data_IF_897329132025
#
_entry.id   IF_897329132025
#
_cell.length_a   1.000
_cell.length_b   1.000
_cell.length_c   1.000
_cell.angle_alpha   90.00
_cell.angle_beta   90.00
_cell.angle_gamma   90.00
#
_symmetry.space_group_name_H-M   'P 1'
#
loop_
_entity.id
_entity.type
_entity.pdbx_description
1 polymer ?
#
# COMPACT_ATOMS: atom_id res chain seq x y z
N UNK A 1 18.65 -6.93 -5.05
CA UNK A 1 18.38 -6.39 -6.54
C UNK A 1 17.40 -5.15 -6.21
N UNK A 2 17.31 -4.51 -6.46
CA UNK A 2 16.03 -3.55 -6.32
C UNK A 2 15.26 -3.24 -7.98
N UNK A 3 13.65 -3.34 -7.80
CA UNK A 3 13.22 -3.34 -8.81
C UNK A 3 12.07 -2.83 -8.60
N UNK A 4 10.67 -2.56 -9.62
CA UNK A 4 9.43 -1.88 -9.53
C UNK A 4 8.91 -2.59 -9.72
N UNK A 5 7.45 -3.22 -8.93
CA UNK A 5 6.78 -3.58 -9.59
C UNK A 5 5.33 -2.97 -9.58
N UNK A 6 4.22 -3.57 -10.12
CA UNK A 6 3.08 -2.75 -10.11
C UNK A 6 2.07 -4.07 -9.50
N UNK A 7 1.05 -3.54 -8.63
CA UNK A 7 0.02 -4.54 -7.90
C UNK A 7 -1.66 -3.72 -8.29
N UNK A 8 -2.29 -4.81 -9.24
CA UNK A 8 -3.34 -4.17 -9.64
C UNK A 8 -4.58 -4.27 -8.35
N UNK A 9 -5.05 -3.21 -8.16
CA UNK A 9 -6.12 -3.38 -7.00
C UNK A 9 -7.58 -2.92 -7.73
N UNK A 10 -8.69 -3.19 -7.54
CA UNK A 10 -10.01 -2.80 -7.52
C UNK A 10 -10.15 -1.70 -7.14
N UNK A 11 -10.52 -0.84 -7.16
CA UNK A 11 -10.89 0.72 -7.07
C UNK A 11 -11.76 0.99 -5.37
N UNK A 12 -11.53 -0.25 -4.73
CA UNK A 12 -12.51 -0.21 -3.40
C UNK A 12 -11.47 0.54 -2.38
N UNK A 13 -10.47 0.56 -2.45
CA UNK A 13 -9.72 1.15 -1.82
C UNK A 13 -10.57 2.15 -0.98
N UNK A 14 -11.42 3.29 -1.49
CA UNK A 14 -12.32 4.35 -0.18
C UNK A 14 -13.30 3.57 0.38
N UNK A 15 -13.32 2.50 0.40
CA UNK A 15 -14.03 1.75 1.36
C UNK A 15 -14.04 1.36 2.57
N UNK A 16 -12.45 1.21 2.85
CA UNK A 16 -11.77 0.78 3.85
C UNK A 16 -10.05 0.43 3.65
N UNK A 17 -9.79 -0.04 4.53
CA UNK A 17 -8.08 -0.51 4.29
C UNK A 17 -8.24 -1.58 3.55
N UNK A 18 -7.39 -1.65 2.94
CA UNK A 18 -6.77 -3.18 1.47
C UNK A 18 -5.48 -3.45 2.64
N UNK A 19 -5.17 -4.81 2.33
CA UNK A 19 -4.17 -4.98 3.17
C UNK A 19 -2.78 -6.20 2.00
N UNK A 20 -2.20 -4.98 1.32
CA UNK A 20 -1.19 -5.96 0.46
C UNK A 20 -0.29 -6.57 1.57
N UNK A 21 0.10 -7.56 0.83
CA UNK A 21 1.29 -8.55 1.42
C UNK A 21 2.22 -9.09 0.19
N UNK A 22 3.31 -9.10 0.60
CA UNK A 22 4.51 -9.24 -0.33
C UNK A 22 6.00 -10.01 0.42
N UNK A 23 5.90 -10.82 -0.09
CA UNK A 23 7.57 -11.00 -0.09
C UNK A 23 8.93 -10.06 0.16
N UNK A 24 8.81 -8.97 -0.12
CA UNK A 24 9.84 -8.47 -0.49
C UNK A 24 9.56 -6.33 -0.86
N UNK A 25 8.63 -5.66 -0.11
CA UNK A 25 8.59 -4.56 -0.37
C UNK A 25 9.44 -3.71 0.03
N UNK A 26 10.01 -2.87 -0.55
CA UNK A 26 11.28 -1.51 -0.20
C UNK A 26 9.93 -0.38 0.19
N UNK A 27 9.17 -0.03 -0.47
CA UNK A 27 8.42 1.06 -0.16
C UNK A 27 7.51 1.26 -1.41
N UNK A 28 6.58 2.05 -1.17
CA UNK A 28 5.23 2.43 -1.99
C UNK A 28 5.29 3.83 -2.57
N UNK A 29 6.18 3.78 -3.78
CA UNK A 29 6.07 4.82 -4.97
C UNK A 29 5.20 5.64 -5.14
N UNK A 30 4.07 5.13 -5.97
CA UNK A 30 2.37 5.95 -6.62
C UNK A 30 1.46 5.29 -6.71
N UNK A 31 0.64 5.89 -7.02
CA UNK A 31 -0.95 5.20 -7.42
C UNK A 31 -1.01 5.59 -8.88
N UNK A 32 -1.75 5.15 -9.15
CA UNK A 32 -2.43 5.78 -10.49
C UNK A 32 -3.83 4.92 -11.07
N UNK A 33 -5.11 5.49 -11.83
CA UNK A 33 -6.07 4.74 -11.86
C UNK A 33 -5.70 4.27 -13.36
N UNK A 34 -6.14 2.95 -13.70
CA UNK A 34 -6.49 2.60 -14.67
C UNK A 34 -7.30 1.72 -15.20
N UNK A 35 -8.76 2.40 -15.85
CA UNK A 35 -9.55 2.48 -16.31
C UNK A 35 -10.49 2.09 -14.92
N UNK A 36 -10.97 0.60 -14.49
CA UNK A 36 -11.66 0.56 -12.96
C UNK A 36 -10.92 0.07 -11.95
N UNK A 37 -9.68 0.09 -12.72
CA UNK A 37 -8.35 -0.61 -11.79
C UNK A 37 -7.44 0.25 -11.07
N UNK A 38 -7.10 0.37 -10.38
CA UNK A 38 -6.25 1.38 -9.36
C UNK A 38 -4.91 0.09 -9.30
N UNK A 39 -3.44 1.05 -10.08
CA UNK A 39 -2.40 0.57 -9.47
C UNK A 39 -1.40 1.14 -8.88
N UNK A 40 -0.64 -0.04 -7.63
CA UNK A 40 -0.14 1.50 -6.89
C UNK A 40 1.71 0.60 -7.39
N UNK A 41 2.04 1.59 -7.75
CA UNK A 41 3.89 1.24 -7.94
C UNK A 41 4.68 1.04 -6.41
N UNK A 42 5.57 -0.26 -6.65
CA UNK A 42 5.70 -0.36 -5.33
C UNK A 42 7.56 -1.03 -5.64
N UNK A 43 8.31 -0.71 -4.64
CA UNK A 43 9.95 -1.06 -5.03
C UNK A 43 10.09 -1.86 -4.50
N UNK A 44 10.52 -3.14 -4.70
CA UNK A 44 10.67 -4.20 -4.30
C UNK A 44 11.87 -4.37 -4.06
N UNK A 45 12.16 -5.50 -2.70
CA UNK A 45 13.78 -5.63 -2.31
C UNK A 45 13.87 -6.88 -2.09
N UNK A 46 14.74 -7.84 -2.93
CA UNK A 46 14.20 -9.53 -2.59
C UNK A 46 15.24 -9.80 -1.43
N UNK A 47 15.88 -8.84 -0.68
CA UNK A 47 16.53 -8.84 0.43
C UNK A 47 15.70 -8.80 1.68
N UNK A 48 14.68 -8.21 1.51
CA UNK A 48 13.91 -8.03 2.64
C UNK A 48 12.61 -9.30 3.07
N UNK A 49 12.38 -8.83 4.26
CA UNK A 49 11.41 -10.26 4.61
C UNK A 49 10.23 -9.78 3.92
N UNK A 50 8.72 -10.75 4.59
CA UNK A 50 7.77 -10.72 3.76
C UNK A 50 7.26 -9.44 4.62
N UNK A 51 6.57 -8.47 3.97
CA UNK A 51 5.94 -7.77 5.00
C UNK A 51 4.24 -7.08 4.33
N UNK A 52 3.65 -6.47 5.46
CA UNK A 52 2.37 -6.30 5.37
C UNK A 52 1.97 -4.75 5.10
N UNK A 53 1.31 -4.11 4.78
CA UNK A 53 0.89 -2.47 4.44
C UNK A 53 -0.48 -2.91 4.58
N UNK A 54 -0.83 -1.93 4.99
CA UNK A 54 -2.29 -1.30 4.77
C UNK A 54 -2.10 -0.23 3.98
N UNK A 55 -3.18 0.19 2.76
CA UNK A 55 -3.27 1.23 1.74
C UNK A 55 -5.05 1.60 2.04
N UNK A 56 -5.11 2.92 1.97
CA UNK A 56 -6.48 3.37 1.90
C UNK A 56 -6.87 4.32 1.43
N UNK A 57 -7.79 4.85 0.80
CA UNK A 57 -7.89 6.29 -0.21
C UNK A 57 -8.76 7.07 0.67
N UNK A 58 -8.40 8.21 0.94
CA UNK A 58 -9.88 9.11 2.18
C UNK A 58 -9.77 10.72 1.00
N UNK A 59 -11.09 10.42 1.05
CA UNK A 59 -11.81 11.58 0.39
C UNK A 59 -11.92 12.88 0.82
N UNK A 60 -11.59 14.04 0.04
CA UNK A 60 -11.46 15.39 1.10
C UNK A 60 -13.56 15.71 1.27
N UNK A 61 -14.66 15.24 0.73
CA UNK A 61 -15.59 14.69 0.85
C UNK A 61 -15.64 13.80 2.31
N UNK A 62 -15.15 13.08 2.57
CA UNK A 62 -15.49 12.69 3.91
C UNK A 62 -15.02 12.48 5.34
N UNK A 63 -15.86 12.36 6.15
CA UNK A 63 -14.81 13.23 7.46
C UNK A 63 -14.36 11.92 8.49
N UNK A 64 -13.46 10.88 7.46
CA UNK A 64 -12.53 9.87 7.87
C UNK A 64 -11.39 11.20 8.37
N UNK A 65 -11.02 10.29 9.66
CA UNK A 65 -9.92 10.61 10.16
C UNK A 65 -8.46 9.21 9.78
N UNK A 66 -7.64 10.51 9.38
CA UNK A 66 -6.00 9.71 8.61
C UNK A 66 -5.52 9.45 9.62
N UNK A 67 -4.70 8.17 10.31
CA UNK A 67 -3.93 7.88 11.12
C UNK A 67 -3.01 8.45 10.54
N UNK A 68 -2.50 9.31 12.16
CA UNK A 68 -1.27 10.19 12.22
C UNK A 68 -0.03 9.32 11.56
N UNK A 69 0.26 8.00 12.25
CA UNK A 69 1.29 7.35 11.42
C UNK A 69 1.26 7.25 10.20
N UNK A 70 0.60 7.26 8.90
CA UNK A 70 -0.18 6.69 8.26
C UNK A 70 0.60 8.05 7.08
N UNK A 71 1.22 7.58 5.82
CA UNK A 71 2.06 8.41 5.25
C UNK A 71 1.03 8.63 3.72
N UNK A 72 1.27 9.50 3.34
CA UNK A 72 0.63 9.71 1.80
C UNK A 72 1.63 9.44 0.63
N UNK A 73 1.15 8.36 -0.64
CA UNK A 73 2.19 8.47 -1.14
C UNK A 73 1.24 8.66 -2.57
N UNK A 74 0.13 9.65 -2.81
CA UNK A 74 -0.63 9.57 -4.00
C UNK A 74 -2.05 9.75 -4.17
N UNK A 75 -2.59 10.78 -5.13
CA UNK A 75 -3.60 11.13 -5.22
C UNK A 75 -4.28 11.13 -6.26
N UNK A 76 -5.65 10.49 -6.58
CA UNK A 76 -6.54 10.29 -8.16
C UNK A 76 -7.72 11.32 -7.57
N UNK A 77 -7.53 12.16 -8.57
CA UNK A 77 -9.02 13.30 -7.90
C UNK A 77 -9.13 13.91 -7.23
N UNK A 78 -9.96 13.63 -6.34
CA UNK A 78 -10.37 14.06 -5.10
C UNK A 78 -9.72 12.88 -3.53
N UNK A 79 -9.89 12.06 -4.35
CA UNK A 79 -8.75 10.99 -3.02
C UNK A 79 -7.40 10.87 -2.95
N UNK A 80 -7.06 10.89 -1.44
CA UNK A 80 -5.65 11.02 -0.90
C UNK A 80 -5.73 9.59 -0.86
N UNK A 81 -4.40 9.25 -1.26
CA UNK A 81 -4.07 7.83 -1.07
C UNK A 81 -2.86 7.71 0.85
N UNK A 82 -3.04 7.05 1.56
CA UNK A 82 -1.82 6.40 2.11
C UNK A 82 -1.90 5.27 2.67
N UNK A 83 -0.86 5.10 3.07
CA UNK A 83 -0.37 3.78 3.76
C UNK A 83 0.25 3.89 5.09
N UNK A 84 -0.08 3.00 5.36
CA UNK A 84 0.23 2.49 6.83
C UNK A 84 1.59 1.67 7.43
N UNK A 85 2.89 2.10 8.32
CA UNK A 85 3.93 1.98 8.77
C UNK A 85 3.79 0.45 7.82
N UNK A 86 5.50 -0.22 7.58
CA UNK A 86 5.48 -0.94 6.85
C UNK A 86 5.92 -1.99 7.99
N UNK A 87 5.07 -3.39 8.17
CA UNK A 87 5.66 -4.24 8.97
C UNK A 87 6.25 -5.58 8.61
N UNK A 88 7.48 -5.74 9.48
CA UNK A 88 8.29 -6.90 8.16
C UNK A 88 7.45 -8.11 9.20
N UNK A 89 7.11 -8.92 8.51
CA UNK A 89 7.12 -10.39 9.34
C UNK A 89 7.76 -11.35 9.10
N UNK A 90 8.05 -11.75 10.13
CA UNK A 90 9.09 -12.32 10.62
C UNK A 90 8.69 -14.02 10.35
N UNK A 91 9.31 -15.20 9.57
CA UNK A 91 9.38 -16.27 9.87
C UNK A 91 9.69 -17.26 10.47
N UNK A 92 10.29 -16.60 11.51
CA UNK A 92 10.94 -17.41 12.40
C UNK A 92 9.90 -18.05 13.41
N UNK A 93 9.03 -17.67 13.34
CA UNK A 93 7.54 -18.56 14.26
C UNK A 93 7.11 -19.62 14.08
N UNK A 94 8.02 -20.22 12.33
CA UNK A 94 8.05 -21.55 12.04
C UNK A 94 8.63 -22.62 12.42
N UNK A 95 10.05 -22.17 13.07
CA UNK A 95 10.57 -23.23 13.58
C UNK A 95 10.24 -23.41 15.27
N UNK A 96 9.05 -22.76 15.34
CA UNK A 96 8.62 -23.74 16.91
C UNK A 96 7.38 -24.70 16.65
#
# INVERSE_FOLDING_TARGET
MKKIEEIRCKYLLERGPVILNANSYGKILDIEKNCDDVIIYVEIDDRVNKQEIKVQGFSSRMADEIPSDWEYFGRIGRTFFYHSPIFVIKEIERLL
#
